data_IF_712191995447
#
_entry.id   IF_712191995447
#
_cell.length_a   1.000
_cell.length_b   1.000
_cell.length_c   1.000
_cell.angle_alpha   90.00
_cell.angle_beta   90.00
_cell.angle_gamma   90.00
#
_symmetry.space_group_name_H-M   'P 1'
#
loop_
_entity.id
_entity.type
_entity.pdbx_description
1 polymer ?
#
# COMPACT_ATOMS: atom_id res chain seq x y z
N UNK A 1 -16.58 17.19 11.86
CA UNK A 1 -15.11 17.68 12.82
C UNK A 1 -15.39 17.20 13.77
N UNK A 2 -16.17 16.84 14.86
CA UNK A 2 -16.39 15.84 16.26
C UNK A 2 -15.77 15.14 16.20
N UNK A 3 -15.90 14.14 15.31
CA UNK A 3 -15.14 12.39 14.90
C UNK A 3 -13.84 12.74 15.17
N UNK A 4 -12.75 13.54 15.00
CA UNK A 4 -11.44 13.79 14.79
C UNK A 4 -10.85 14.77 16.49
N UNK A 5 -11.65 14.95 17.42
CA UNK A 5 -10.94 15.16 18.37
C UNK A 5 -10.64 14.44 19.02
N UNK A 6 -9.92 14.89 20.10
CA UNK A 6 -8.51 13.64 20.82
C UNK A 6 -7.67 13.01 19.76
N UNK A 7 -7.62 12.96 18.89
CA UNK A 7 -6.84 11.84 17.41
C UNK A 7 -5.18 12.34 18.07
N UNK A 8 -4.59 11.51 18.61
CA UNK A 8 -3.03 11.76 18.87
C UNK A 8 -2.24 11.20 17.94
N UNK A 9 -2.77 10.49 17.10
CA UNK A 9 -1.99 9.43 15.86
C UNK A 9 -2.37 9.12 14.66
N UNK A 10 -2.15 9.17 14.25
CA UNK A 10 -2.32 8.34 12.81
C UNK A 10 -1.88 7.38 11.76
N UNK A 11 -2.35 6.46 11.51
CA UNK A 11 -1.80 5.25 11.27
C UNK A 11 -1.91 4.97 9.45
N UNK A 12 -0.95 5.15 8.54
CA UNK A 12 -1.19 5.17 7.18
C UNK A 12 -0.98 3.80 6.60
N UNK A 13 -1.63 3.10 6.14
CA UNK A 13 -1.38 2.08 4.28
C UNK A 13 -0.23 2.70 3.45
N UNK A 14 0.30 1.92 3.19
CA UNK A 14 1.73 2.54 2.48
C UNK A 14 1.29 2.33 0.62
N UNK A 15 1.05 1.35 0.00
CA UNK A 15 0.93 0.68 -1.16
C UNK A 15 -0.33 1.99 -1.75
N UNK A 16 -0.30 2.76 -2.84
CA UNK A 16 -1.38 3.23 -3.29
C UNK A 16 -2.05 4.13 -2.24
N UNK A 17 -1.87 4.23 -1.10
CA UNK A 17 -1.94 5.57 0.33
C UNK A 17 -0.76 6.71 0.17
N UNK A 18 0.36 6.08 0.43
CA UNK A 18 1.17 6.98 0.33
C UNK A 18 2.36 7.26 -0.41
N UNK A 19 2.63 5.75 -1.26
CA UNK A 19 3.96 5.69 -2.24
C UNK A 19 3.04 4.99 -3.60
N UNK A 20 3.33 5.54 -4.32
CA UNK A 20 2.68 5.60 -5.88
C UNK A 20 3.12 4.03 -6.42
N UNK A 21 2.43 2.72 -5.52
CA UNK A 21 2.41 1.65 -5.70
C UNK A 21 2.17 0.85 -7.33
N UNK A 22 1.01 1.42 -8.05
CA UNK A 22 0.91 1.03 -9.32
C UNK A 22 1.43 1.87 -10.31
N UNK A 23 2.29 3.10 -9.89
CA UNK A 23 3.05 4.05 -11.02
C UNK A 23 4.60 3.71 -10.94
N UNK A 24 4.95 3.01 -9.96
CA UNK A 24 6.09 2.83 -9.52
C UNK A 24 6.57 1.30 -10.08
N UNK A 25 5.09 0.13 -9.92
CA UNK A 25 5.26 -0.90 -10.49
C UNK A 25 5.28 -0.65 -12.05
N UNK A 26 4.56 -0.18 -13.07
CA UNK A 26 4.46 0.10 -14.44
C UNK A 26 5.76 0.38 -14.76
N UNK A 27 6.81 1.68 -14.23
CA UNK A 27 8.06 1.84 -14.30
C UNK A 27 9.08 0.63 -14.11
N UNK A 28 9.05 0.11 -13.04
CA UNK A 28 9.73 -1.21 -13.27
C UNK A 28 9.68 -2.20 -14.20
N UNK A 29 8.45 -2.38 -14.32
CA UNK A 29 7.70 -3.62 -15.32
C UNK A 29 8.50 -3.42 -16.94
N UNK A 30 8.05 -2.00 -17.34
CA UNK A 30 8.33 -1.61 -18.49
C UNK A 30 10.35 -1.65 -18.56
N UNK A 31 10.82 -1.55 -17.54
CA UNK A 31 12.39 -1.54 -17.56
C UNK A 31 12.61 -2.68 -17.68
N UNK A 32 12.19 -3.79 -17.20
CA UNK A 32 12.25 -5.28 -17.14
C UNK A 32 12.16 -5.54 -18.42
N UNK A 33 10.90 -5.49 -19.30
CA UNK A 33 10.16 -5.63 -20.45
C UNK A 33 11.02 -5.23 -21.49
N UNK A 34 12.19 -3.97 -21.04
CA UNK A 34 13.11 -3.85 -22.21
C UNK A 34 14.51 -4.32 -22.05
N UNK A 35 14.56 -4.55 -20.86
CA UNK A 35 16.08 -5.15 -20.79
C UNK A 35 16.23 -6.62 -20.81
N UNK A 36 14.67 -7.22 -20.68
CA UNK A 36 15.22 -8.63 -21.38
C UNK A 36 14.30 -8.73 -23.05
N UNK A 37 14.26 -7.88 -23.58
CA UNK A 37 13.72 -7.49 -24.92
C UNK A 37 12.05 -8.55 -25.24
N UNK A 38 11.53 -8.69 -24.27
CA UNK A 38 10.33 -9.50 -23.95
C UNK A 38 9.73 -8.94 -24.84
N UNK A 39 9.40 -8.35 -25.40
CA UNK A 39 8.46 -8.02 -27.05
C UNK A 39 9.26 -9.03 -27.99
N UNK A 40 10.74 -8.98 -27.75
CA UNK A 40 11.13 -10.10 -28.87
C UNK A 40 10.43 -11.65 -28.81
N UNK A 41 10.47 -11.92 -27.48
CA UNK A 41 10.09 -13.24 -26.90
C UNK A 41 9.03 -13.50 -27.38
N UNK A 42 7.88 -12.65 -27.02
CA UNK A 42 6.48 -12.95 -26.86
C UNK A 42 5.59 -12.17 -27.95
N UNK A 43 6.29 -11.17 -28.53
CA UNK A 43 5.40 -10.71 -29.75
C UNK A 43 3.86 -9.35 -29.31
N UNK A 44 4.42 -9.35 -27.95
CA UNK A 44 3.70 -8.19 -26.81
C UNK A 44 4.32 -6.87 -26.48
N UNK A 45 3.93 -5.82 -26.16
CA UNK A 45 4.16 -4.89 -25.80
C UNK A 45 4.49 -4.63 -24.44
N UNK A 46 4.72 -3.58 -24.05
CA UNK A 46 5.27 -3.81 -22.24
C UNK A 46 4.00 -3.17 -21.52
N UNK A 47 2.71 -2.41 -22.02
CA UNK A 47 1.92 -2.62 -21.78
C UNK A 47 0.76 -3.84 -21.97
N UNK A 48 0.78 -4.71 -22.90
CA UNK A 48 0.15 -6.11 -22.57
C UNK A 48 0.80 -6.72 -21.69
N UNK A 49 2.46 -6.11 -21.26
CA UNK A 49 3.25 -7.40 -20.12
C UNK A 49 2.42 -7.01 -18.67
N UNK A 50 2.55 -5.64 -18.95
CA UNK A 50 1.95 -4.93 -17.27
C UNK A 50 0.64 -5.08 -16.84
N UNK A 51 -0.26 -5.28 -17.82
CA UNK A 51 -1.75 -5.39 -17.75
C UNK A 51 -1.97 -6.89 -17.23
N UNK A 52 -1.38 -7.93 -17.87
CA UNK A 52 -1.41 -9.47 -17.57
C UNK A 52 -0.45 -9.23 -15.94
N UNK A 53 0.50 -9.07 -16.22
CA UNK A 53 0.97 -9.34 -14.49
C UNK A 53 0.28 -8.07 -13.71
N UNK A 54 -0.38 -7.05 -13.49
CA UNK A 54 -1.15 -6.75 -12.47
C UNK A 54 -2.14 -7.27 -12.13
N UNK A 55 -3.00 -8.51 -12.97
CA UNK A 55 -4.17 -9.35 -13.10
C UNK A 55 -3.60 -10.25 -12.10
N UNK A 56 -2.49 -10.71 -12.55
CA UNK A 56 -1.63 -12.26 -11.80
C UNK A 56 -1.07 -11.64 -10.89
N UNK A 57 -0.56 -10.73 -10.51
CA UNK A 57 -0.28 -10.29 -9.16
C UNK A 57 -1.10 -10.09 -7.96
N UNK A 58 -2.63 -9.72 -8.40
CA UNK A 58 -3.46 -9.24 -7.51
C UNK A 58 -3.87 -10.42 -7.01
N UNK A 59 -4.04 -11.82 -7.81
CA UNK A 59 -4.88 -12.81 -7.56
C UNK A 59 -3.65 -13.63 -6.80
N UNK A 60 -2.42 -13.76 -6.97
CA UNK A 60 -1.50 -14.11 -5.96
C UNK A 60 -1.70 -13.02 -4.76
N UNK A 61 -1.31 -12.16 -4.50
CA UNK A 61 -1.66 -11.29 -3.33
C UNK A 61 -2.72 -11.91 -2.41
N UNK A 62 -4.17 -12.21 -3.01
CA UNK A 62 -4.94 -12.48 -2.61
C UNK A 62 -5.38 -14.07 -1.93
N UNK A 63 -4.40 -14.96 -2.67
CA UNK A 63 -4.02 -16.46 -2.62
C UNK A 63 -3.22 -16.07 -0.99
N UNK A 64 -1.40 -15.61 -0.96
CA UNK A 64 -0.90 -15.60 0.03
C UNK A 64 -1.93 -14.71 1.12
N UNK A 65 -2.40 -13.46 1.24
CA UNK A 65 -3.56 -13.25 2.39
C UNK A 65 -4.16 -14.35 2.43
N UNK A 66 -5.17 -15.21 2.08
CA UNK A 66 -5.63 -16.35 2.18
C UNK A 66 -4.59 -17.81 3.14
N UNK A 67 -3.72 -17.41 3.05
CA UNK A 67 -2.65 -18.73 3.55
C UNK A 67 -2.15 -19.62 2.57
N UNK A 68 -2.65 -19.32 0.82
CA UNK A 68 -2.92 -20.50 0.15
C UNK A 68 -2.09 -20.59 -0.65
N UNK A 69 -0.46 -20.09 -0.53
CA UNK A 69 0.71 -20.02 -0.91
C UNK A 69 1.57 -19.09 -0.15
N UNK A 70 2.80 -19.42 -0.17
CA UNK A 70 3.75 -18.73 0.77
C UNK A 70 4.59 -17.42 0.06
N UNK A 71 5.30 -17.10 0.47
CA UNK A 71 6.11 -15.99 0.43
C UNK A 71 6.68 -16.15 -0.67
N UNK A 72 7.86 -16.78 -1.32
CA UNK A 72 8.40 -17.68 -2.20
C UNK A 72 7.40 -17.78 -3.22
N UNK A 73 6.70 -18.35 -3.12
CA UNK A 73 5.55 -18.94 -4.62
C UNK A 73 4.71 -17.75 -5.07
N UNK A 74 4.58 -16.58 -4.06
CA UNK A 74 3.87 -15.40 -4.35
C UNK A 74 4.79 -14.28 -5.48
N UNK A 75 6.35 -14.65 -4.75
CA UNK A 75 7.22 -13.37 -5.50
C UNK A 75 7.88 -14.80 -6.67
N UNK A 76 7.58 -15.42 -7.16
CA UNK A 76 8.43 -15.74 -8.50
C UNK A 76 7.16 -16.37 -9.29
N UNK A 77 6.18 -17.12 -8.60
CA UNK A 77 4.77 -17.50 -9.72
C UNK A 77 4.24 -16.83 -10.38
N UNK A 78 3.86 -15.13 -9.83
CA UNK A 78 3.44 -14.42 -10.62
C UNK A 78 4.15 -13.58 -11.83
N UNK A 79 5.54 -13.61 -11.81
CA UNK A 79 6.04 -13.40 -12.93
C UNK A 79 6.02 -14.33 -14.13
N UNK A 80 6.66 -15.78 -13.46
CA UNK A 80 6.46 -17.58 -14.36
C UNK A 80 4.94 -17.26 -15.18
N UNK A 81 3.82 -17.17 -14.10
CA UNK A 81 2.53 -17.39 -14.50
C UNK A 81 1.86 -16.10 -15.59
N UNK A 82 2.58 -14.66 -15.47
CA UNK A 82 2.24 -13.76 -16.05
C UNK A 82 2.98 -13.83 -17.76
N UNK A 83 4.08 -14.15 -17.79
CA UNK A 83 4.41 -14.43 -18.90
C UNK A 83 4.24 -15.41 -19.71
N UNK A 84 3.57 -16.82 -18.99
CA UNK A 84 2.79 -17.98 -19.76
C UNK A 84 1.80 -17.82 -20.20
N UNK A 85 1.00 -16.43 -19.14
CA UNK A 85 -0.17 -15.90 -19.55
C UNK A 85 -0.04 -14.67 -21.11
N UNK A 86 1.14 -14.54 -21.40
CA UNK A 86 1.88 -13.76 -22.55
C UNK A 86 2.27 -15.08 -23.63
N UNK A 87 2.07 -16.21 -23.11
CA UNK A 87 2.68 -17.26 -24.47
C UNK A 87 4.44 -17.42 -24.49
N UNK A 88 4.30 -16.91 -23.20
CA UNK A 88 6.25 -17.21 -23.13
C UNK A 88 6.71 -18.43 -22.42
N UNK A 89 6.84 -19.88 -22.79
CA UNK A 89 7.31 -20.79 -22.10
C UNK A 89 8.30 -20.79 -20.90
N UNK A 90 8.12 -21.64 -19.81
CA UNK A 90 8.40 -21.36 -18.75
C UNK A 90 9.77 -21.89 -18.92
N UNK A 91 10.15 -22.32 -19.69
CA UNK A 91 12.08 -22.71 -19.96
C UNK A 91 12.68 -22.10 -20.85
N UNK A 92 12.03 -20.91 -21.84
CA UNK A 92 12.32 -19.62 -21.94
C UNK A 92 12.41 -18.45 -21.60
N UNK A 93 11.75 -18.13 -20.58
CA UNK A 93 11.83 -17.19 -19.74
C UNK A 93 12.48 -16.38 -18.95
N UNK A 94 13.25 -15.65 -19.15
CA UNK A 94 14.43 -15.07 -18.00
C UNK A 94 14.30 -15.41 -17.10
N UNK A 95 15.44 -15.81 -16.18
CA UNK A 95 15.56 -16.54 -14.78
C UNK A 95 16.24 -14.93 -13.90
N UNK A 96 15.24 -14.91 -12.79
CA UNK A 96 15.75 -14.16 -11.83
C UNK A 96 14.70 -12.73 -12.18
N UNK A 97 13.96 -12.75 -12.90
CA UNK A 97 13.02 -11.57 -13.27
C UNK A 97 12.45 -11.06 -12.38
N UNK A 98 11.88 -12.01 -11.46
CA UNK A 98 11.20 -11.82 -10.47
C UNK A 98 12.26 -10.94 -9.01
N UNK A 99 13.51 -11.73 -9.43
CA UNK A 99 14.46 -10.47 -7.81
C UNK A 99 14.80 -9.20 -8.52
N UNK A 100 14.81 -9.05 -9.76
CA UNK A 100 15.04 -8.03 -10.62
C UNK A 100 14.08 -6.77 -10.36
N UNK A 101 13.03 -7.43 -9.85
CA UNK A 101 11.86 -6.33 -10.14
C UNK A 101 12.05 -6.02 -8.40
N UNK A 102 12.10 -6.87 -7.74
CA UNK A 102 12.60 -6.73 -6.01
C UNK A 102 13.53 -5.69 -5.75
N UNK A 103 14.76 -5.71 -6.88
CA UNK A 103 15.57 -5.24 -6.68
C UNK A 103 15.53 -3.37 -7.15
N UNK A 104 14.63 -3.72 -8.38
CA UNK A 104 14.36 -2.24 -9.05
C UNK A 104 13.15 -1.19 -8.15
N UNK A 105 11.78 -1.88 -7.99
CA UNK A 105 10.64 -1.73 -7.88
C UNK A 105 10.63 -0.52 -6.42
N UNK A 106 10.88 -1.28 -5.77
CA UNK A 106 10.91 -0.51 -4.14
C UNK A 106 11.73 1.00 -4.22
N UNK A 107 12.95 0.79 -5.03
CA UNK A 107 13.86 2.02 -5.27
C UNK A 107 13.21 3.41 -5.80
N UNK A 108 12.37 2.92 -6.61
CA UNK A 108 11.62 4.19 -7.44
C UNK A 108 10.68 5.09 -6.11
N UNK A 109 10.71 6.39 -6.66
CA UNK A 109 10.97 7.18 -4.95
C UNK A 109 9.53 7.81 -5.44
N UNK A 110 8.75 7.75 -6.08
CA UNK A 110 7.49 8.32 -6.55
C UNK A 110 6.67 8.20 -5.27
N UNK A 111 6.16 9.48 -5.09
CA UNK A 111 4.97 9.29 -3.56
C UNK A 111 3.22 9.05 -4.26
N UNK A 112 2.04 9.18 -4.20
CA UNK A 112 0.97 9.75 -4.37
C UNK A 112 1.34 11.89 -3.95
N UNK A 113 0.18 11.97 -4.50
CA UNK A 113 0.39 13.77 -4.83
C UNK A 113 0.20 13.97 -3.45
N UNK A 114 1.40 14.84 -3.04
CA UNK A 114 1.16 15.72 -1.68
C UNK A 114 1.36 14.69 -0.56
N UNK A 115 1.70 13.37 -0.32
CA UNK A 115 1.93 12.31 0.59
C UNK A 115 3.39 13.14 1.53
N UNK A 116 4.35 13.48 0.64
CA UNK A 116 5.25 13.63 2.18
C UNK A 116 5.23 15.38 2.40
N UNK A 117 4.06 16.36 2.00
CA UNK A 117 3.67 17.68 2.41
C UNK A 117 3.25 17.05 3.81
N UNK A 118 2.15 16.55 3.07
CA UNK A 118 1.44 15.97 4.36
C UNK A 118 1.69 15.20 5.76
N UNK A 119 2.69 14.25 5.35
CA UNK A 119 2.97 13.56 6.75
C UNK A 119 4.35 14.63 7.16
N UNK A 120 5.09 15.15 6.41
CA UNK A 120 5.99 16.40 7.41
C UNK A 120 4.73 17.28 8.26
N UNK A 121 3.81 17.85 7.75
CA UNK A 121 2.63 18.84 8.42
C UNK A 121 1.69 17.93 9.44
N UNK A 122 1.71 16.77 9.13
CA UNK A 122 0.93 16.04 10.48
C UNK A 122 1.87 15.64 11.74
N UNK A 123 2.86 14.96 11.30
CA UNK A 123 3.91 14.72 12.01
C UNK A 123 4.37 15.96 12.69
N UNK A 124 4.25 17.36 12.95
CA UNK A 124 3.95 18.16 13.64
C UNK A 124 3.13 17.96 14.91
N UNK A 125 2.20 17.63 14.66
CA UNK A 125 1.27 17.32 15.94
C UNK A 125 0.70 15.68 16.10
N UNK A 126 1.40 14.79 15.53
CA UNK A 126 0.57 13.97 15.47
C UNK A 126 1.91 12.58 15.37
N UNK A 127 1.65 11.53 16.08
CA UNK A 127 2.76 10.27 15.96
C UNK A 127 2.05 10.05 15.07
N UNK A 128 3.33 9.33 13.81
CA UNK A 128 2.61 8.91 12.49
C UNK A 128 3.04 7.34 12.44
N UNK A 129 2.52 6.86 12.33
CA UNK A 129 2.98 4.75 12.02
C UNK A 129 2.21 4.49 10.74
N UNK A 130 2.97 3.47 10.41
CA UNK A 130 2.81 2.80 9.34
C UNK A 130 2.22 0.98 9.49
N UNK A 131 1.35 0.71 8.88
CA UNK A 131 0.28 -0.41 8.61
C UNK A 131 0.07 -1.13 7.22
N UNK A 132 1.06 -2.39 6.94
CA UNK A 132 0.74 -2.78 6.21
C UNK A 132 0.97 -3.46 5.78
N UNK A 133 0.58 -4.86 4.41
CA UNK A 133 0.74 -6.25 4.70
C UNK A 133 1.78 -6.88 3.62
N UNK A 134 2.40 -5.57 3.05
CA UNK A 134 4.15 -5.60 2.12
C UNK A 134 5.12 -6.13 2.96
N UNK A 135 6.14 -7.13 2.55
CA UNK A 135 7.30 -7.38 2.98
C UNK A 135 8.02 -6.36 3.57
N UNK A 136 8.26 -6.66 4.78
CA UNK A 136 9.38 -6.07 5.85
C UNK A 136 10.88 -5.05 4.86
N UNK A 137 11.17 -5.64 4.26
CA UNK A 137 12.19 -5.06 3.55
C UNK A 137 12.16 -4.56 2.74
N UNK A 138 11.23 -4.93 1.99
CA UNK A 138 10.76 -4.24 0.57
C UNK A 138 10.02 -2.98 0.98
N UNK A 139 9.24 -3.08 1.93
CA UNK A 139 8.80 -1.67 2.23
C UNK A 139 9.58 -0.66 3.33
N UNK A 140 10.57 -1.00 3.97
CA UNK A 140 11.53 -0.36 4.53
C UNK A 140 12.47 -0.02 3.53
N UNK A 141 12.41 -0.02 2.18
CA UNK A 141 13.30 0.17 1.20
C UNK A 141 12.54 0.92 0.70
N UNK A 142 11.41 0.96 0.37
CA UNK A 142 10.41 1.96 -0.34
C UNK A 142 9.93 3.31 0.44
N UNK A 143 10.52 3.51 1.38
CA UNK A 143 10.28 4.40 3.12
C UNK A 143 11.49 5.38 3.10
N UNK A 144 12.88 4.51 2.66
CA UNK A 144 13.45 5.18 2.79
C UNK A 144 14.10 5.75 1.25
N UNK A 145 13.80 5.35 0.26
CA UNK A 145 14.27 5.31 -1.09
C UNK A 145 13.16 7.15 -1.27
N UNK A 146 11.91 6.65 -1.02
CA UNK A 146 10.74 8.00 -1.01
C UNK A 146 11.17 9.41 -0.18
N UNK A 147 12.04 9.08 0.88
CA UNK A 147 12.38 10.27 2.23
C UNK A 147 11.16 10.25 2.69
N UNK A 148 10.23 9.41 3.06
CA UNK A 148 9.10 9.78 4.39
C UNK A 148 9.72 8.88 5.51
N UNK A 149 10.42 7.96 5.68
CA UNK A 149 10.84 7.50 6.64
C UNK A 149 11.53 8.77 7.64
N UNK A 150 11.49 10.47 6.93
CA UNK A 150 11.50 11.37 8.52
C UNK A 150 10.23 11.63 9.08
N UNK A 151 9.71 11.39 8.78
CA UNK A 151 8.03 11.82 9.18
C UNK A 151 7.61 10.39 9.80
N UNK A 152 7.83 8.98 9.82
CA UNK A 152 7.28 8.26 10.24
C UNK A 152 8.33 7.76 11.66
N UNK A 153 7.66 7.21 12.78
CA UNK A 153 7.73 6.99 13.90
C UNK A 153 8.09 5.66 14.17
N UNK A 154 7.15 5.09 13.06
CA UNK A 154 7.55 3.36 13.11
C UNK A 154 6.65 2.70 11.86
N UNK A 155 6.88 1.36 11.60
CA UNK A 155 6.59 0.77 11.25
C UNK A 155 5.51 -0.92 11.10
N UNK A 156 5.06 -1.10 11.13
CA UNK A 156 4.20 -2.61 11.71
C UNK A 156 3.76 -3.13 10.04
N UNK A 157 4.87 -4.29 9.33
CA UNK A 157 4.35 -4.61 8.81
C UNK A 157 3.57 -6.17 9.16
N UNK A 158 2.41 -6.99 8.44
CA UNK A 158 2.19 -8.28 8.00
C UNK A 158 3.29 -9.49 8.28
N UNK A 159 4.42 -9.23 7.75
CA UNK A 159 5.45 -10.16 7.91
C UNK A 159 5.95 -10.28 8.90
N UNK A 160 5.80 -9.41 9.82
CA UNK A 160 6.94 -9.06 10.90
C UNK A 160 5.71 -9.49 12.52
N UNK A 161 4.55 -9.74 11.67
CA UNK A 161 3.72 -9.73 13.08
C UNK A 161 3.40 -11.07 12.78
N UNK A 162 3.09 -11.71 11.45
CA UNK A 162 2.66 -13.07 11.31
C UNK A 162 1.04 -12.96 11.12
N UNK A 163 0.70 -11.97 10.66
CA UNK A 163 -1.14 -11.65 10.67
C UNK A 163 -1.51 -10.44 10.06
N UNK A 164 -1.94 -10.93 8.35
CA UNK A 164 -2.26 -9.62 8.15
C UNK A 164 -3.56 -9.19 8.00
N UNK A 165 -3.59 -7.43 7.97
CA UNK A 165 -4.91 -7.15 7.29
C UNK A 165 -5.57 -7.60 6.81
N UNK A 166 -7.29 -8.21 6.71
CA UNK A 166 -8.18 -7.24 7.81
C UNK A 166 -8.04 -7.84 8.92
N UNK A 167 -7.33 -8.78 9.71
CA UNK A 167 -7.01 -9.06 11.23
C UNK A 167 -7.20 -8.16 12.42
N UNK A 168 -8.09 -8.34 12.53
CA UNK A 168 -8.10 -6.74 13.94
C UNK A 168 -7.11 -6.87 14.84
N UNK A 169 -6.13 -7.92 15.08
CA UNK A 169 -5.31 -8.44 15.80
C UNK A 169 -3.62 -7.13 15.07
N UNK A 170 -3.77 -7.47 13.95
CA UNK A 170 -2.49 -6.10 13.75
C UNK A 170 -3.09 -4.53 13.70
N UNK A 171 -4.30 -4.43 14.07
CA UNK A 171 -4.97 -3.08 13.94
C UNK A 171 -4.51 -3.00 15.62
N UNK A 172 -4.83 -3.90 16.60
CA UNK A 172 -4.54 -4.00 17.79
C UNK A 172 -3.43 -3.80 17.99
N UNK A 173 -2.45 -4.66 17.54
CA UNK A 173 -0.87 -4.38 18.08
C UNK A 173 0.07 -3.03 17.20
N UNK A 174 -0.67 -2.36 15.94
CA UNK A 174 -0.26 -1.05 15.90
C UNK A 174 -0.81 -0.06 16.56
N UNK A 175 -1.94 -0.07 17.41
CA UNK A 175 -2.44 0.78 18.48
C UNK A 175 -1.08 0.84 19.78
N UNK A 176 -0.81 -0.91 20.05
CA UNK A 176 0.02 -0.62 21.13
C UNK A 176 0.76 -0.15 20.62
N UNK A 177 1.92 -0.53 19.77
CA UNK A 177 2.83 0.72 19.85
C UNK A 177 2.56 1.87 19.50
N UNK A 178 1.49 2.42 19.47
CA UNK A 178 1.71 4.10 19.39
C UNK A 178 1.56 4.21 21.30
N UNK A 179 1.09 3.58 22.10
CA UNK A 179 0.80 4.03 23.28
C UNK A 179 -0.88 4.28 23.82
N UNK A 180 -1.15 4.71 23.02
CA UNK A 180 -2.52 5.03 22.68
C UNK A 180 -3.43 4.13 22.90
N UNK A 181 -4.53 5.04 23.11
CA UNK A 181 -5.93 3.95 22.72
C UNK A 181 -6.51 4.05 21.30
N UNK A 182 -7.78 3.24 20.77
CA UNK A 182 -8.27 2.93 19.54
C UNK A 182 -8.98 4.52 19.73
N UNK A 183 -9.47 5.08 20.55
CA UNK A 183 -10.35 6.26 20.05
C UNK A 183 -9.45 7.23 20.26
N UNK A 184 -7.77 7.50 20.02
CA UNK A 184 -6.89 8.29 19.51
C UNK A 184 -5.81 8.18 18.52
N UNK A 185 -6.65 6.88 17.84
CA UNK A 185 -5.75 6.71 16.30
C UNK A 185 -7.03 7.02 16.01
N UNK A 186 -6.63 7.51 14.41
CA UNK A 186 -7.03 7.32 13.08
C UNK A 186 -6.23 6.39 11.90
N UNK A 187 -6.91 5.64 11.44
CA UNK A 187 -6.18 4.76 10.73
C UNK A 187 -6.39 5.58 8.80
N UNK A 188 -5.95 5.55 7.82
CA UNK A 188 -6.21 5.55 6.30
C UNK A 188 -5.20 4.91 5.57
N UNK A 189 -6.15 4.23 4.38
CA UNK A 189 -5.60 3.36 3.44
C UNK A 189 -6.42 3.31 2.12
N UNK A 190 -5.67 2.85 1.18
CA UNK A 190 -6.63 2.84 -0.18
C UNK A 190 -7.43 1.43 -0.09
N UNK A 191 -7.14 0.42 0.45
CA UNK A 191 -8.19 -1.14 -0.02
C UNK A 191 -9.75 -1.02 0.82
N UNK A 192 -10.39 -1.61 0.75
CA UNK A 192 -11.49 -1.23 1.03
C UNK A 192 -11.59 -1.95 2.35
N UNK A 193 -11.48 -3.37 1.84
CA UNK A 193 -11.65 -5.01 2.62
C UNK A 193 -10.75 -5.05 3.48
N UNK A 194 -8.94 -5.05 3.06
CA UNK A 194 -8.01 -4.67 4.43
C UNK A 194 -8.15 -3.58 5.21
N UNK A 195 -7.82 -2.47 4.24
CA UNK A 195 -7.95 -1.04 5.63
C UNK A 195 -9.01 -0.92 5.89
N UNK A 196 -10.76 -0.43 5.33
CA UNK A 196 -11.09 0.36 5.75
C UNK A 196 -12.12 -0.50 7.03
N UNK A 197 -12.89 -1.64 6.18
CA UNK A 197 -13.52 -3.00 6.90
C UNK A 197 -12.24 -3.24 8.16
N UNK A 198 -11.15 -3.82 7.93
CA UNK A 198 -10.59 -4.06 8.83
C UNK A 198 -10.36 -2.74 9.76
N UNK A 199 -9.92 -1.46 9.42
CA UNK A 199 -9.69 -0.64 10.84
C UNK A 199 -10.93 -0.48 11.54
N UNK A 200 -12.30 -0.48 10.34
CA UNK A 200 -14.02 0.33 11.45
C UNK A 200 -14.01 -1.54 12.47
N UNK A 201 -13.37 -2.66 11.84
CA UNK A 201 -13.57 -4.04 12.98
C UNK A 201 -12.81 -4.43 14.25
N UNK A 202 -11.71 -3.04 13.60
CA UNK A 202 -11.16 -3.06 14.73
C UNK A 202 -11.63 -2.04 15.83
N UNK A 203 -12.32 -1.09 15.49
CA UNK A 203 -12.61 -0.26 16.38
C UNK A 203 -12.09 1.11 16.63
N UNK A 204 -11.14 1.31 15.32
CA UNK A 204 -10.33 2.28 15.17
C UNK A 204 -11.21 3.32 13.98
N UNK A 205 -11.14 5.03 14.31
CA UNK A 205 -11.99 5.86 13.06
C UNK A 205 -10.96 5.57 12.05
N UNK A 206 -11.83 5.72 11.19
CA UNK A 206 -11.06 5.16 9.53
C UNK A 206 -11.63 5.87 8.25
N UNK A 207 -10.80 6.50 7.68
CA UNK A 207 -11.06 7.62 6.53
C UNK A 207 -10.70 6.48 5.03
N UNK A 208 -10.82 5.68 4.18
CA UNK A 208 -10.76 5.78 3.17
C UNK A 208 -9.83 6.64 1.89
N UNK A 209 -9.00 6.00 1.59
CA UNK A 209 -8.32 6.72 0.61
C UNK A 209 -8.50 6.19 -0.82
N UNK A 210 -9.38 6.61 -1.51
CA UNK A 210 -10.14 6.42 -2.54
C UNK A 210 -9.92 6.92 -3.94
N UNK A 211 -8.74 6.11 -4.02
CA UNK A 211 -8.38 6.01 -6.13
C UNK A 211 -9.70 5.61 -7.09
N UNK A 212 -10.39 4.89 -6.22
CA UNK A 212 -11.67 4.19 -7.41
C UNK A 212 -12.89 4.54 -7.06
N UNK A 213 -13.91 4.28 -7.53
CA UNK A 213 -15.14 3.87 -7.23
C UNK A 213 -15.82 2.71 -6.59
N UNK A 214 -16.43 2.38 -6.01
CA UNK A 214 -16.76 1.56 -4.88
C UNK A 214 -17.95 1.59 -4.09
N UNK A 215 -18.83 0.24 -3.06
CA UNK A 215 -19.47 0.63 -2.38
C UNK A 215 -19.48 1.33 -1.32
N UNK A 216 -20.71 2.07 -1.35
CA UNK A 216 -20.79 2.82 -0.03
C UNK A 216 -20.12 2.29 1.51
N UNK A 217 -19.61 3.23 2.35
CA UNK A 217 -19.53 2.84 3.64
C UNK A 217 -20.05 2.97 4.75
N UNK A 218 -21.30 2.91 5.58
CA UNK A 218 -21.69 2.98 6.26
C UNK A 218 -21.60 2.82 7.34
N UNK A 219 -20.85 3.34 8.81
CA UNK A 219 -20.60 2.98 9.75
C UNK A 219 -20.22 4.24 10.86
N UNK A 220 -20.08 4.03 12.14
CA UNK A 220 -20.40 5.20 12.78
C UNK A 220 -18.61 5.97 13.04
N UNK A 221 -18.04 5.07 13.04
CA UNK A 221 -16.28 5.15 12.62
C UNK A 221 -15.73 5.90 11.80
N UNK A 222 -16.78 5.67 10.80
CA UNK A 222 -15.64 6.00 8.89
C UNK A 222 -15.81 7.53 9.06
N UNK A 223 -14.55 8.09 8.73
CA UNK A 223 -14.28 9.47 8.49
C UNK A 223 -14.88 10.09 7.09
N UNK A 224 -15.23 8.97 6.22
CA UNK A 224 -15.40 9.84 5.08
C UNK A 224 -13.83 9.09 3.84
N UNK A 225 -14.30 9.55 2.49
CA UNK A 225 -13.83 9.02 1.63
C UNK A 225 -12.93 10.61 1.02
N UNK A 226 -11.74 10.27 0.71
CA UNK A 226 -10.58 11.30 0.25
C UNK A 226 -10.37 10.65 -1.05
N UNK A 227 -10.11 11.45 -1.67
CA UNK A 227 -9.31 11.59 -3.04
C UNK A 227 -7.76 11.97 -3.17
N UNK A 228 -7.60 13.29 -2.27
CA UNK A 228 -6.52 13.93 -2.03
C UNK A 228 -6.14 14.00 -0.42
N UNK A 229 -4.88 13.57 0.00
CA UNK A 229 -4.61 13.49 1.25
C UNK A 229 -4.71 15.01 2.05
N UNK A 230 -4.57 16.08 1.11
CA UNK A 230 -4.76 17.14 0.91
C UNK A 230 -6.14 17.94 1.80
N UNK A 231 -6.98 16.93 1.46
CA UNK A 231 -8.51 16.87 2.10
C UNK A 231 -8.05 16.11 3.46
N UNK A 232 -7.66 14.87 3.49
CA UNK A 232 -7.85 14.43 4.63
C UNK A 232 -6.80 15.37 5.57
N UNK A 233 -5.74 15.24 5.53
CA UNK A 233 -5.09 16.38 6.27
C UNK A 233 -5.64 18.02 6.61
N UNK A 234 -6.34 18.00 6.13
CA UNK A 234 -7.67 19.57 6.39
C UNK A 234 -8.52 19.19 6.92
N UNK A 235 -8.97 18.01 7.17
CA UNK A 235 -10.47 17.53 7.95
C UNK A 235 -9.44 17.61 9.58
N UNK A 236 -8.12 16.22 9.22
CA UNK A 236 -7.65 16.28 10.79
C UNK A 236 -7.12 17.44 11.62
N UNK A 237 -6.69 18.40 11.03
CA UNK A 237 -6.18 19.81 11.55
C UNK A 237 -7.66 20.63 12.02
N UNK A 238 -8.63 19.97 11.53
CA UNK A 238 -10.02 20.93 11.57
C UNK A 238 -10.07 21.99 10.82
N UNK A 239 -9.92 22.07 9.47
CA UNK A 239 -9.58 22.97 8.96
C UNK A 239 -11.11 22.99 8.14
N UNK A 240 -11.68 24.40 7.49
CA UNK A 240 -12.67 24.28 6.83
C UNK A 240 -12.08 24.43 5.29
N UNK A 241 -12.43 23.68 4.17
CA UNK A 241 -12.62 24.17 3.09
C UNK A 241 -11.87 25.07 2.11
N UNK A 242 -12.02 26.54 3.08
CA UNK A 242 -12.45 27.63 2.70
C UNK A 242 -10.82 28.70 3.27
N UNK A 243 -9.74 27.73 4.10
CA UNK A 243 -8.54 27.92 4.57
C UNK A 243 -7.78 28.02 3.82
N UNK A 244 -8.10 27.30 2.56
CA UNK A 244 -6.55 26.99 1.54
C UNK A 244 -5.96 28.52 0.56
#
# INVERSE_FOLDING_TARGET
MEKAKNTQCILFDLDNTLWDFDGNAKIALSQLHQKHNLEKLTGKTDLAFIEIYEVTNAEYWRRYEKGEVDKETLRTRRFIDALQKLGLREDLQPKGLWQEYLDICPTIPNLIPNALSTLAHLKKHFKIGLLTNGFEQTQQTKIKCSGIHQHIDFMLSSESFGIPKPRKEIFDKAVEMTGMTHEECIYIGDNRETDVIGGLNAGIKTAWFKLSEGPKVEHPLFLGEYAHLDDFRAYVMGLNKNDK
#
